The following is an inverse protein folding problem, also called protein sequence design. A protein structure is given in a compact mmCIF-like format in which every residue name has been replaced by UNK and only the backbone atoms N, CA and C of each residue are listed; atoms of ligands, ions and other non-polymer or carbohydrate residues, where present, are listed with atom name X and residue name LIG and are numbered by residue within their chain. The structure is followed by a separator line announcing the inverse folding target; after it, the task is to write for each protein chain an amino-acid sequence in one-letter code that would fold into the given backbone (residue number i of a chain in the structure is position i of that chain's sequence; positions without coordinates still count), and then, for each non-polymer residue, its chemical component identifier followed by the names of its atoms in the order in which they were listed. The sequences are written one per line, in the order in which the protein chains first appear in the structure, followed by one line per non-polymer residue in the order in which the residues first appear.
data_IF_900328268978
#
_entry.id   IF_900328268978
#
_cell.length_a   1.000
_cell.length_b   1.000
_cell.length_c   1.000
_cell.angle_alpha   90.00
_cell.angle_beta   90.00
_cell.angle_gamma   90.00
#
_symmetry.space_group_name_H-M   'P 1'
#
loop_
_entity.id
_entity.type
_entity.pdbx_description
1 polymer ?
#
# COMPACT_ATOMS: atom_id res chain seq x y z
N UNK A 1 -16.56 8.36 24.54
CA UNK A 1 -17.84 8.60 23.44
C UNK A 1 -17.35 7.15 22.85
N UNK A 2 -18.68 6.81 22.44
CA UNK A 2 -18.51 5.26 21.80
C UNK A 2 -17.94 5.27 20.45
N UNK A 3 -17.23 4.25 20.17
CA UNK A 3 -16.84 3.51 18.86
C UNK A 3 -18.36 3.82 18.03
N UNK A 4 -18.91 3.86 17.40
CA UNK A 4 -19.74 3.20 16.58
C UNK A 4 -19.15 2.21 15.64
N UNK A 5 -19.15 1.19 15.36
CA UNK A 5 -18.57 0.31 14.29
C UNK A 5 -19.35 0.72 13.44
N UNK A 6 -19.20 1.48 12.18
CA UNK A 6 -20.20 1.99 11.28
C UNK A 6 -20.11 0.31 10.33
N UNK A 7 -21.15 -0.53 10.33
CA UNK A 7 -21.45 -1.80 9.77
C UNK A 7 -21.29 -1.27 8.39
N UNK A 8 -20.70 -1.88 7.53
CA UNK A 8 -20.48 -1.67 6.08
C UNK A 8 -21.77 -2.19 5.61
N UNK A 9 -23.19 -2.28 6.05
CA UNK A 9 -24.08 -2.09 5.43
C UNK A 9 -25.07 -0.71 5.34
N UNK A 10 -24.51 0.61 6.00
CA UNK A 10 -24.60 1.68 6.13
C UNK A 10 -23.70 2.79 4.88
N UNK A 11 -22.52 1.97 4.62
CA UNK A 11 -21.79 2.58 3.72
C UNK A 11 -22.15 3.28 2.47
N UNK A 12 -21.62 4.32 1.47
CA UNK A 12 -22.11 4.63 -0.03
C UNK A 12 -22.23 3.14 -0.76
N UNK A 13 -22.95 2.73 -1.70
CA UNK A 13 -22.79 1.87 -2.75
C UNK A 13 -22.56 2.13 -4.04
N UNK A 14 -22.90 3.81 -4.00
CA UNK A 14 -22.69 4.11 -5.82
C UNK A 14 -22.17 5.10 -5.87
N UNK A 15 -20.84 5.92 -6.29
CA UNK A 15 -20.52 6.90 -6.87
C UNK A 15 -20.91 8.14 -6.32
N UNK A 16 -22.26 8.50 -7.18
CA UNK A 16 -23.00 9.85 -6.42
C UNK A 16 -23.60 9.28 -5.01
N UNK A 17 -23.96 8.31 -4.51
CA UNK A 17 -23.98 8.38 -2.91
C UNK A 17 -22.62 8.52 -2.55
N UNK A 18 -21.39 8.27 -2.82
CA UNK A 18 -19.97 8.45 -1.99
C UNK A 18 -19.56 10.09 -2.40
N UNK A 19 -19.76 11.14 -3.27
CA UNK A 19 -20.11 12.41 -3.12
C UNK A 19 -21.17 12.88 -2.51
N UNK A 20 -22.14 12.34 -1.91
CA UNK A 20 -23.30 13.19 -1.18
C UNK A 20 -22.88 12.62 0.03
N UNK A 21 -22.32 11.85 0.25
CA UNK A 21 -21.47 12.14 2.00
C UNK A 21 -20.37 13.00 2.64
N UNK A 22 -20.11 13.48 1.30
CA UNK A 22 -19.04 14.65 1.07
C UNK A 22 -17.53 13.81 2.09
N UNK A 23 -17.44 12.56 1.34
CA UNK A 23 -16.45 11.84 1.57
C UNK A 23 -14.98 12.62 0.52
N UNK A 24 -14.09 12.27 1.07
CA UNK A 24 -12.58 13.04 0.51
C UNK A 24 -11.37 12.20 0.79
N UNK A 25 -11.10 11.86 -0.68
CA UNK A 25 -9.79 11.16 -1.12
C UNK A 25 -8.72 12.08 -0.81
N UNK A 26 -8.07 11.09 0.15
CA UNK A 26 -6.53 11.72 0.47
C UNK A 26 -5.54 10.41 0.57
N UNK A 27 -4.05 11.06 -0.05
CA UNK A 27 -3.38 10.24 -0.17
C UNK A 27 -2.97 9.45 1.04
N UNK A 28 -2.65 8.35 1.20
CA UNK A 28 -2.06 7.40 2.35
C UNK A 28 -1.54 7.63 3.14
N UNK A 29 -0.19 8.35 2.99
CA UNK A 29 0.25 9.03 3.83
C UNK A 29 0.31 10.31 4.60
N UNK A 30 -1.10 10.46 3.70
CA UNK A 30 -1.72 12.09 4.68
C UNK A 30 -2.97 11.11 5.67
N UNK A 31 -3.07 10.37 5.04
CA UNK A 31 -4.44 9.26 6.14
C UNK A 31 -3.89 8.87 7.54
N UNK A 32 -2.19 8.57 7.48
CA UNK A 32 -1.44 7.64 8.66
C UNK A 32 -1.14 9.13 8.69
N UNK A 33 -0.72 10.32 8.61
CA UNK A 33 -0.54 11.86 9.42
C UNK A 33 -1.51 12.08 10.39
N UNK A 34 -2.64 11.86 9.56
CA UNK A 34 -4.25 13.03 10.20
C UNK A 34 -4.41 11.55 11.12
N UNK A 35 -4.57 10.16 10.55
CA UNK A 35 -5.01 9.47 12.50
C UNK A 35 -3.84 9.47 13.19
N UNK A 36 -2.31 9.41 12.82
CA UNK A 36 -1.71 9.08 13.78
C UNK A 36 -1.48 10.68 15.14
N UNK A 37 -1.62 12.17 13.90
CA UNK A 37 -2.22 13.46 14.70
C UNK A 37 -3.07 13.78 15.92
N UNK A 38 -4.61 12.63 15.30
CA UNK A 38 -5.56 12.76 16.08
C UNK A 38 -5.13 11.58 17.41
N UNK A 39 -4.73 10.56 17.54
CA UNK A 39 -4.49 10.00 18.10
C UNK A 39 -3.87 10.36 18.98
N UNK A 40 -2.10 11.29 18.86
CA UNK A 40 -1.40 11.94 19.63
C UNK A 40 -1.86 13.23 20.21
N UNK A 41 -3.08 14.19 19.81
CA UNK A 41 -3.97 14.66 20.50
C UNK A 41 -4.57 14.61 21.32
N UNK A 42 -4.85 13.51 21.44
CA UNK A 42 -6.07 12.59 22.39
C UNK A 42 -5.10 12.14 23.56
N UNK A 43 -3.86 12.00 23.86
CA UNK A 43 -3.47 11.46 24.69
C UNK A 43 -3.05 9.69 24.34
N UNK A 44 -3.33 9.09 23.38
CA UNK A 44 -3.82 7.75 22.93
C UNK A 44 -2.40 7.33 22.17
N UNK A 45 -2.12 5.64 22.64
CA UNK A 45 -0.67 5.56 21.59
C UNK A 45 -0.51 5.42 20.64
N UNK A 46 -0.13 5.45 19.55
CA UNK A 46 0.04 5.17 18.40
C UNK A 46 -0.09 3.71 18.16
N UNK A 47 0.94 2.84 19.09
CA UNK A 47 1.27 1.66 18.61
C UNK A 47 1.08 0.45 19.80
N UNK A 48 -0.36 0.11 19.97
CA UNK A 48 -0.33 -1.04 20.98
C UNK A 48 0.42 -2.21 21.20
N UNK A 49 0.88 -2.56 22.34
CA UNK A 49 1.62 -3.77 22.36
C UNK A 49 3.37 -3.69 21.98
N UNK A 50 3.36 -2.60 21.92
CA UNK A 50 5.06 -2.39 21.50
C UNK A 50 5.59 -1.95 23.27
N UNK A 51 6.57 -2.53 23.53
CA UNK A 51 7.18 -1.57 24.65
C UNK A 51 8.72 -1.85 24.48
N UNK A 52 9.05 -1.30 25.64
CA UNK A 52 10.58 -0.55 25.48
C UNK A 52 11.30 0.08 24.46
N UNK A 53 10.46 0.68 23.52
CA UNK A 53 10.93 1.46 22.05
C UNK A 53 10.84 3.09 22.49
N UNK A 54 10.02 3.25 23.66
CA UNK A 54 9.11 4.73 23.81
C UNK A 54 10.22 5.93 23.63
N UNK A 55 11.56 5.73 23.83
CA UNK A 55 12.69 6.81 23.93
C UNK A 55 13.44 6.53 22.75
N UNK A 56 13.44 5.57 21.83
CA UNK A 56 14.40 5.64 20.81
C UNK A 56 13.72 5.61 19.42
N UNK A 57 12.60 3.96 19.01
CA UNK A 57 12.20 4.26 17.82
C UNK A 57 10.94 4.81 17.77
N UNK A 58 10.50 5.24 18.92
CA UNK A 58 9.09 5.32 18.71
C UNK A 58 9.01 7.10 17.88
N UNK A 59 9.71 7.82 19.15
CA UNK A 59 10.00 8.74 18.25
C UNK A 59 10.52 9.52 17.18
N UNK A 60 11.11 8.69 16.33
CA UNK A 60 11.85 8.91 15.26
C UNK A 60 10.95 7.83 14.50
N UNK A 61 9.98 7.02 14.64
CA UNK A 61 8.39 6.43 13.46
C UNK A 61 7.44 7.94 13.54
N UNK A 62 7.43 8.57 14.97
CA UNK A 62 6.28 9.39 15.03
C UNK A 62 6.13 10.47 13.89
N UNK A 63 8.29 11.06 13.93
CA UNK A 63 8.58 11.86 13.03
C UNK A 63 8.17 11.94 11.50
N UNK A 64 8.63 10.71 10.77
CA UNK A 64 8.65 9.82 10.04
C UNK A 64 7.14 9.62 9.06
N UNK A 65 6.01 9.58 10.10
CA UNK A 65 4.46 9.28 9.39
C UNK A 65 4.44 10.81 9.57
N UNK A 66 4.72 11.71 11.07
CA UNK A 66 4.08 12.97 10.47
C UNK A 66 4.85 13.72 8.97
N UNK A 67 6.09 13.31 8.48
CA UNK A 67 6.67 14.04 7.69
C UNK A 67 6.35 13.46 6.27
N UNK A 68 5.41 12.14 6.10
CA UNK A 68 5.10 11.31 5.47
C UNK A 68 6.14 10.40 4.26
N UNK A 69 7.30 10.19 5.36
CA UNK A 69 8.38 9.66 4.58
C UNK A 69 7.91 8.19 5.04
N UNK A 70 8.45 7.05 3.63
CA UNK A 70 8.74 6.13 3.98
C UNK A 70 9.42 5.46 5.01
N UNK A 71 9.56 4.19 5.35
CA UNK A 71 10.44 3.69 6.53
C UNK A 71 11.26 2.57 6.54
N UNK A 72 12.53 2.22 6.96
CA UNK A 72 13.37 1.55 6.86
C UNK A 72 12.96 0.99 8.40
N UNK A 73 13.21 -0.13 9.37
CA UNK A 73 13.27 -0.60 10.80
C UNK A 73 15.11 -1.34 10.20
N UNK A 74 15.67 -0.58 11.18
CA UNK A 74 17.64 -1.23 10.65
C UNK A 74 16.96 -1.86 12.48
N UNK A 75 17.39 -3.18 12.80
CA UNK A 75 17.86 -3.85 14.03
C UNK A 75 18.17 -5.38 13.57
N UNK A 76 18.17 -6.24 14.78
CA UNK A 76 18.66 -7.31 14.81
C UNK A 76 17.78 -8.24 14.55
N UNK A 77 17.24 -9.64 14.75
CA UNK A 77 16.58 -10.76 14.29
C UNK A 77 15.79 -10.63 15.89
N UNK A 78 14.63 -10.69 15.98
CA UNK A 78 13.52 -10.71 17.17
C UNK A 78 13.29 -9.66 17.69
N UNK A 79 14.02 -8.33 17.42
CA UNK A 79 13.41 -6.82 17.83
C UNK A 79 11.85 -6.37 17.55
N UNK A 80 11.18 -7.09 17.14
CA UNK A 80 9.72 -6.76 16.71
C UNK A 80 9.45 -5.75 16.02
N UNK A 81 10.98 -5.66 14.65
CA UNK A 81 10.52 -5.25 13.95
C UNK A 81 8.82 -5.12 13.09
N UNK A 82 8.54 -6.57 12.25
CA UNK A 82 7.46 -6.84 12.20
C UNK A 82 6.33 -6.89 12.73
N UNK A 83 6.30 -6.47 13.72
CA UNK A 83 5.20 -5.81 15.12
C UNK A 83 4.77 -4.74 15.03
N UNK A 84 6.26 -3.95 14.73
CA UNK A 84 5.51 -2.39 14.66
C UNK A 84 5.22 -2.01 13.45
N UNK A 85 5.68 -2.87 12.50
CA UNK A 85 4.95 -3.08 11.00
C UNK A 85 3.75 -3.02 11.03
N UNK A 86 3.66 -4.48 10.91
CA UNK A 86 1.98 -4.42 11.29
C UNK A 86 1.01 -3.46 11.78
N UNK A 87 1.40 -2.88 13.14
CA UNK A 87 1.10 -2.21 13.93
C UNK A 87 0.60 -0.54 13.06
N UNK A 88 1.05 -0.54 12.33
CA UNK A 88 0.67 0.59 11.11
C UNK A 88 -0.31 0.61 10.42
N UNK A 89 -1.27 -0.42 10.53
CA UNK A 89 -2.58 -0.71 9.90
C UNK A 89 -3.61 -0.20 10.88
N UNK A 90 -3.35 0.20 12.37
CA UNK A 90 -4.17 0.67 12.86
C UNK A 90 -4.05 1.83 12.83
N UNK A 91 -3.48 2.77 12.06
CA UNK A 91 -3.41 4.44 11.20
C UNK A 91 -4.46 4.12 10.39
N UNK A 92 -4.42 3.30 9.46
CA UNK A 92 -5.67 3.99 8.40
C UNK A 92 -7.09 3.55 8.73
N UNK A 93 -8.00 3.94 8.03
CA UNK A 93 -8.89 4.41 8.34
C UNK A 93 -9.92 2.99 8.27
N UNK A 94 -10.61 2.24 8.91
CA UNK A 94 -11.55 1.25 9.06
C UNK A 94 -11.58 0.93 7.57
N UNK A 95 -12.54 1.57 7.33
CA UNK A 95 -13.20 1.35 5.43
C UNK A 95 -12.91 2.46 4.45
N UNK A 96 -12.34 2.25 3.33
CA UNK A 96 -11.94 2.74 2.47
C UNK A 96 -13.02 2.25 0.77
N UNK A 97 -13.40 3.28 0.25
CA UNK A 97 -14.25 3.18 -0.83
C UNK A 97 -13.12 2.69 -1.97
N UNK A 98 -13.42 1.89 -3.23
CA UNK A 98 -12.83 1.84 -4.14
C UNK A 98 -13.83 1.37 -5.16
N UNK A 99 -13.74 1.56 -6.54
CA UNK A 99 -14.44 1.16 -7.58
C UNK A 99 -14.58 -0.12 -7.79
N UNK A 100 -15.85 -0.96 -7.68
CA UNK A 100 -16.21 -2.06 -7.24
C UNK A 100 -15.40 -3.06 -8.48
N UNK A 101 -14.65 -4.14 -8.11
CA UNK A 101 -13.84 -4.91 -8.80
C UNK A 101 -12.63 -4.69 -9.31
N UNK A 102 -12.03 -3.34 -8.58
CA UNK A 102 -10.91 -3.14 -8.91
C UNK A 102 -9.85 -4.09 -8.17
N UNK A 103 -8.71 -4.21 -8.87
CA UNK A 103 -8.10 -4.83 -8.20
C UNK A 103 -6.46 -4.28 -7.78
N UNK A 104 -6.68 -3.01 -8.22
CA UNK A 104 -5.43 -2.11 -7.87
C UNK A 104 -6.54 -1.21 -6.60
N UNK A 105 -7.36 -1.13 -5.90
CA UNK A 105 -7.79 -0.15 -5.08
C UNK A 105 -8.22 0.55 -5.70
N UNK A 106 -8.57 1.11 -6.94
CA UNK A 106 -8.95 2.71 -7.56
C UNK A 106 -9.71 3.28 -6.61
N UNK A 107 -9.40 4.50 -6.84
CA UNK A 107 -10.02 5.83 -5.82
C UNK A 107 -11.11 6.16 -6.84
N UNK A 108 -12.58 6.13 -5.99
CA UNK A 108 -13.22 6.34 -7.34
C UNK A 108 -13.94 7.66 -7.34
N UNK A 109 -12.84 8.64 -7.04
CA UNK A 109 -12.89 9.91 -7.55
C UNK A 109 -11.83 10.49 -8.83
N UNK A 110 -10.40 9.75 -8.76
CA UNK A 110 -9.00 9.37 -9.55
C UNK A 110 -9.25 7.88 -10.21
N UNK A 111 -9.63 7.03 -11.02
CA UNK A 111 -9.33 6.01 -11.26
C UNK A 111 -8.58 5.73 -11.82
N UNK A 112 -7.31 4.61 -11.84
CA UNK A 112 -6.25 4.29 -12.71
C UNK A 112 -6.40 3.61 -13.44
N UNK A 113 -6.76 2.11 -13.18
CA UNK A 113 -7.11 1.15 -14.21
C UNK A 113 -8.15 1.24 -15.53
N UNK A 114 -7.85 0.94 -16.29
CA UNK A 114 -8.67 0.85 -17.43
C UNK A 114 -9.93 0.24 -16.72
N UNK A 115 -9.76 -0.77 -15.90
CA UNK A 115 -10.97 -1.52 -15.70
C UNK A 115 -12.48 -0.22 -15.28
N UNK A 116 -11.40 0.46 -14.28
CA UNK A 116 -12.03 1.46 -12.99
C UNK A 116 -12.59 2.85 -14.54
N UNK A 117 -12.19 3.53 -15.38
CA UNK A 117 -12.22 3.97 -15.78
C UNK A 117 -13.14 4.01 -16.59
N UNK A 118 -13.46 2.71 -17.53
CA UNK A 118 -14.31 1.91 -18.21
C UNK A 118 -15.83 2.48 -17.45
N UNK A 119 -15.52 1.84 -16.37
CA UNK A 119 -16.89 1.54 -15.32
C UNK A 119 -17.85 3.04 -14.95
N UNK A 120 -16.57 3.86 -14.53
CA UNK A 120 -16.96 5.40 -14.22
C UNK A 120 -17.03 6.03 -15.54
N UNK A 121 -16.81 5.90 -17.00
CA UNK A 121 -17.46 6.64 -17.61
C UNK A 121 -18.75 6.02 -18.59
N UNK A 122 -19.11 4.43 -18.28
CA UNK A 122 -20.03 3.88 -18.51
C UNK A 122 -21.48 4.34 -17.33
N UNK A 123 -21.09 4.35 -16.33
CA UNK A 123 -22.21 4.65 -15.11
C UNK A 123 -22.38 5.54 -14.72
N UNK A 124 -21.53 6.81 -14.89
CA UNK A 124 -21.32 7.91 -14.50
C UNK A 124 -21.27 7.81 -12.62
N UNK A 125 -22.61 8.35 -12.13
CA UNK A 125 -22.81 8.42 -10.78
C UNK A 125 -23.54 7.15 -10.13
N UNK A 126 -24.11 6.24 -10.90
CA UNK A 126 -24.36 4.56 -10.74
C UNK A 126 -23.10 4.03 -10.14
N UNK A 127 -21.85 4.47 -10.68
CA UNK A 127 -20.60 2.91 -10.80
C UNK A 127 -20.83 2.54 -9.22
N UNK A 128 -20.50 1.24 -8.86
CA UNK A 128 -20.88 0.42 -8.24
C UNK A 128 -19.42 0.82 -6.86
N UNK A 129 -19.72 0.78 -6.19
CA UNK A 129 -18.66 1.27 -4.93
C UNK A 129 -18.69 0.40 -4.29
N UNK A 130 -17.20 -0.49 -3.99
CA UNK A 130 -17.16 -1.51 -2.87
C UNK A 130 -15.91 -1.02 -1.99
N UNK A 131 -16.39 -1.56 -0.58
CA UNK A 131 -15.17 -0.97 1.03
C UNK A 131 -14.56 -2.12 0.88
N UNK A 132 -13.48 -1.48 1.57
CA UNK A 132 -11.76 -2.46 1.32
C UNK A 132 -12.14 -2.13 2.83
N UNK A 133 -11.56 -3.00 3.99
CA UNK A 133 -11.31 -2.97 5.07
C UNK A 133 -9.92 -2.67 5.65
N UNK A 134 -9.34 -1.78 6.51
CA UNK A 134 -7.98 -1.40 6.43
C UNK A 134 -6.62 -2.78 6.66
N UNK A 135 -7.11 -4.00 6.99
CA UNK A 135 -6.63 -4.88 7.27
C UNK A 135 -6.42 -5.50 5.86
N UNK A 136 -6.68 -5.39 4.63
CA UNK A 136 -7.03 -5.64 3.16
C UNK A 136 -5.93 -4.72 2.44
N UNK A 137 -5.59 -3.72 3.26
CA UNK A 137 -4.90 -2.29 2.77
C UNK A 137 -3.60 -2.70 3.27
N UNK A 138 -2.58 -4.31 3.81
CA UNK A 138 -1.48 -4.24 3.73
C UNK A 138 -1.56 -5.29 3.00
N UNK A 139 -0.43 -4.85 2.55
CA UNK A 139 0.75 -6.02 1.26
C UNK A 139 2.14 -6.63 2.53
N UNK A 140 2.10 -7.62 2.38
CA UNK A 140 3.84 -8.11 3.24
C UNK A 140 4.23 -9.21 2.29
N UNK A 141 5.53 -8.61 2.08
CA UNK A 141 6.29 -9.59 1.43
C UNK A 141 7.69 -10.09 2.19
N UNK A 142 7.94 -11.07 2.72
CA UNK A 142 9.68 -11.54 2.85
C UNK A 142 10.10 -11.54 1.53
N UNK A 143 11.25 -10.79 1.83
CA UNK A 143 12.27 -11.19 1.05
C UNK A 143 12.88 -11.75 0.96
N UNK A 144 13.20 -13.13 -0.56
CA UNK A 144 13.98 -13.83 -0.66
C UNK A 144 14.85 -13.79 -2.14
N UNK A 145 16.32 -14.17 -1.90
CA UNK A 145 17.10 -14.30 -3.69
C UNK A 145 16.24 -14.57 -4.78
N UNK A 146 15.09 -15.68 -4.89
CA UNK A 146 14.72 -15.97 -5.40
C UNK A 146 12.86 -14.76 -6.14
N UNK A 147 12.75 -14.23 -4.79
CA UNK A 147 11.78 -12.66 -5.43
C UNK A 147 11.93 -12.43 -6.87
N UNK A 148 10.87 -12.56 -7.47
CA UNK A 148 10.84 -11.87 -8.83
C UNK A 148 10.06 -10.60 -8.35
N UNK A 149 10.29 -9.85 -9.92
CA UNK A 149 10.30 -8.33 -10.23
C UNK A 149 8.34 -8.78 -10.14
N UNK A 150 8.27 -9.69 -10.94
CA UNK A 150 6.33 -10.00 -11.29
C UNK A 150 5.41 -9.99 -10.30
N UNK A 151 6.25 -11.26 -8.82
CA UNK A 151 5.44 -11.13 -7.71
C UNK A 151 5.86 -9.42 -7.29
N UNK A 152 6.74 -8.47 -7.07
CA UNK A 152 6.22 -7.28 -6.55
C UNK A 152 5.58 -6.66 -7.03
N UNK A 153 5.29 -6.16 -8.50
CA UNK A 153 5.24 -5.31 -9.66
C UNK A 153 3.99 -6.08 -10.39
N UNK A 154 4.00 -7.24 -10.92
CA UNK A 154 3.52 -7.79 -11.87
C UNK A 154 3.73 -8.61 -12.88
N UNK A 155 3.09 -8.93 -14.35
CA UNK A 155 3.58 -9.42 -15.13
C UNK A 155 2.28 -9.85 -16.10
N UNK A 156 2.81 -10.04 -17.27
CA UNK A 156 1.40 -10.75 -18.65
C UNK A 156 1.05 -11.98 -17.97
N UNK A 157 -0.74 -11.19 -18.20
CA UNK A 157 -1.16 -12.99 -18.15
C UNK A 157 -0.71 -13.69 -19.56
N UNK A 158 0.13 -14.54 -19.68
CA UNK A 158 0.14 -15.43 -20.49
C UNK A 158 -0.86 -16.06 -21.22
N UNK A 159 -1.81 -16.12 -20.58
CA UNK A 159 -3.56 -17.50 -20.67
C UNK A 159 -4.27 -16.06 -21.32
N UNK A 160 -4.62 -15.04 -20.79
CA UNK A 160 -5.46 -14.05 -21.41
C UNK A 160 -5.24 -13.87 -22.82
N UNK A 161 -3.49 -14.04 -22.93
CA UNK A 161 -3.02 -13.43 -24.09
C UNK A 161 -3.33 -14.73 -25.70
N UNK A 162 -3.44 -16.05 -24.92
CA UNK A 162 -3.69 -17.03 -25.44
C UNK A 162 -5.09 -16.99 -26.12
N UNK A 163 -5.53 -16.02 -25.00
CA UNK A 163 -7.55 -16.33 -25.57
C UNK A 163 -7.66 -14.78 -26.53
N UNK A 164 -6.14 -14.93 -27.32
CA UNK A 164 -6.69 -13.73 -28.07
C UNK A 164 -6.53 -12.13 -27.89
N UNK A 165 -6.18 -12.09 -26.66
CA UNK A 165 -6.18 -10.38 -26.58
C UNK A 165 -4.76 -9.58 -26.71
N UNK A 166 -4.83 -8.76 -27.35
CA UNK A 166 -3.26 -7.79 -27.75
C UNK A 166 -2.53 -7.88 -26.29
N UNK A 167 -1.58 -8.31 -25.95
CA UNK A 167 -0.26 -7.49 -25.45
C UNK A 167 -0.11 -6.42 -24.71
N UNK A 168 -0.79 -5.61 -25.66
CA UNK A 168 -0.41 -4.35 -24.80
C UNK A 168 -1.87 -3.80 -24.27
N UNK A 169 -2.73 -4.49 -24.01
CA UNK A 169 -4.60 -4.36 -23.46
C UNK A 169 -4.07 -4.68 -21.98
N UNK A 170 -4.18 -3.53 -20.93
CA UNK A 170 -4.13 -3.69 -19.80
C UNK A 170 -4.63 -4.46 -19.00
N UNK A 171 -6.14 -5.10 -19.57
CA UNK A 171 -6.75 -6.24 -19.20
C UNK A 171 -5.80 -7.67 -19.10
N UNK A 172 -4.61 -7.51 -19.84
CA UNK A 172 -4.05 -8.73 -19.41
C UNK A 172 -2.98 -9.03 -18.69
N UNK A 173 -2.61 -7.60 -18.06
CA UNK A 173 -1.54 -7.66 -16.77
C UNK A 173 -2.39 -8.60 -15.50
N UNK A 174 -1.51 -8.83 -14.86
CA UNK A 174 -1.57 -9.95 -13.33
C UNK A 174 -1.00 -8.94 -12.42
N UNK A 175 -1.07 -8.15 -12.09
CA UNK A 175 -0.80 -7.32 -11.08
C UNK A 175 -0.14 -7.86 -9.81
N UNK A 176 0.80 -7.28 -9.20
CA UNK A 176 1.60 -8.13 -8.30
C UNK A 176 1.40 -7.08 -7.34
N UNK A 177 2.14 -7.47 -6.12
CA UNK A 177 1.67 -7.46 -4.77
C UNK A 177 1.69 -5.41 -4.44
N UNK A 178 2.51 -4.91 -5.07
CA UNK A 178 2.62 -3.32 -4.46
C UNK A 178 1.44 -3.06 -5.55
N UNK A 179 1.72 -3.11 -6.27
CA UNK A 179 0.26 -2.51 -7.25
C UNK A 179 -1.28 -2.31 -6.62
N UNK A 180 -1.32 -4.08 -5.94
CA UNK A 180 -2.63 -4.87 -4.97
C UNK A 180 -2.72 -3.78 -3.96
N UNK A 181 -1.87 -3.17 -3.33
CA UNK A 181 -1.34 -2.54 -2.02
C UNK A 181 -1.88 -1.09 -2.13
N UNK A 182 -2.36 -0.44 -3.60
CA UNK A 182 -2.30 0.41 -3.84
C UNK A 182 -3.70 1.63 -2.94
N UNK A 183 -2.97 2.49 -2.35
CA UNK A 183 -3.98 3.58 -1.51
C UNK A 183 -3.91 2.72 0.12
N UNK A 184 -2.37 1.85 0.33
CA UNK A 184 -2.43 1.11 1.54
C UNK A 184 -0.82 1.00 1.77
N UNK A 185 -0.34 0.73 2.99
CA UNK A 185 0.76 -0.15 3.31
C UNK A 185 1.71 -1.37 2.73
N UNK A 186 2.17 -0.96 2.11
CA UNK A 186 3.45 -2.14 1.44
C UNK A 186 4.52 -2.44 2.38
N UNK A 187 4.69 -3.53 2.92
CA UNK A 187 5.93 -4.12 4.14
C UNK A 187 6.80 -4.92 3.24
N UNK A 188 8.04 -4.60 2.94
CA UNK A 188 9.51 -5.68 2.59
C UNK A 188 9.96 -5.89 4.30
N UNK A 189 9.86 -7.28 4.30
CA UNK A 189 11.02 -7.72 5.41
C UNK A 189 12.02 -8.21 4.65
N UNK A 190 12.92 -8.12 5.62
CA UNK A 190 14.69 -8.57 5.05
C UNK A 190 14.80 -8.25 3.41
N UNK A 191 14.38 -6.81 3.19
CA UNK A 191 15.16 -6.03 2.07
C UNK A 191 16.35 -6.23 1.42
N UNK A 192 17.20 -6.40 1.94
CA UNK A 192 18.66 -6.87 1.64
C UNK A 192 18.57 -8.00 0.77
N UNK A 193 17.82 -8.65 1.24
CA UNK A 193 18.03 -10.19 1.05
C UNK A 193 17.83 -10.40 -0.73
N UNK A 194 16.73 -9.19 -1.19
CA UNK A 194 16.40 -9.45 -2.41
C UNK A 194 17.50 -9.23 -3.37
N UNK A 195 17.74 -9.58 -4.72
CA UNK A 195 18.76 -9.85 -5.55
C UNK A 195 18.41 -7.90 -5.82
N UNK A 196 19.92 -7.70 -5.94
CA UNK A 196 20.09 -5.88 -6.29
C UNK A 196 19.43 -5.08 -7.11
N UNK A 197 19.49 -5.97 -7.83
CA UNK A 197 18.54 -5.65 -9.52
C UNK A 197 17.26 -4.95 -9.10
N UNK A 198 16.33 -6.15 -7.97
CA UNK A 198 14.96 -6.07 -7.80
C UNK A 198 15.26 -4.83 -6.59
N UNK A 199 15.58 -4.98 -5.78
CA UNK A 199 15.76 -3.36 -4.65
C UNK A 199 15.49 -1.81 -5.67
N UNK A 200 16.52 -2.02 -6.91
CA UNK A 200 16.90 -0.91 -7.50
C UNK A 200 15.46 -0.77 -8.53
N UNK A 201 14.70 -1.77 -8.97
CA UNK A 201 13.82 -1.94 -9.69
C UNK A 201 12.27 -1.28 -8.86
N UNK A 202 12.49 -1.73 -7.60
CA UNK A 202 11.38 -1.59 -6.58
C UNK A 202 11.70 0.45 -6.39
N UNK A 203 12.59 0.41 -5.67
CA UNK A 203 12.72 1.89 -5.30
C UNK A 203 12.60 2.85 -6.38
N UNK A 204 13.20 2.51 -8.21
CA UNK A 204 12.39 3.29 -8.83
C UNK A 204 10.87 3.34 -9.25
N UNK A 205 10.51 2.41 -8.57
CA UNK A 205 9.08 2.32 -9.06
C UNK A 205 8.14 3.24 -7.71
N UNK A 206 8.74 3.24 -7.07
CA UNK A 206 8.09 3.67 -6.20
C UNK A 206 8.66 5.26 -5.42
N UNK A 207 9.57 5.58 -6.23
CA UNK A 207 10.39 6.81 -6.55
C UNK A 207 9.49 7.53 -7.40
N UNK A 208 9.35 7.02 -8.46
CA UNK A 208 8.73 7.64 -10.01
C UNK A 208 7.58 7.82 -9.42
N UNK A 209 6.62 6.53 -8.81
CA UNK A 209 5.36 6.10 -8.45
C UNK A 209 4.35 5.54 -9.87
N UNK A 210 5.39 5.04 -11.01
CA UNK A 210 5.35 4.81 -12.31
C UNK A 210 5.89 3.25 -11.97
N UNK A 211 4.31 2.20 -12.47
CA UNK A 211 4.32 1.05 -12.95
C UNK A 211 5.45 0.78 -14.55
N UNK A 212 6.52 0.00 -14.70
CA UNK A 212 6.52 -0.02 -15.99
C UNK A 212 6.62 -1.98 -16.09
N UNK A 213 5.47 -2.28 -16.64
CA UNK A 213 5.57 -3.66 -16.46
C UNK A 213 6.28 -4.27 -17.72
N UNK A 214 6.87 -5.34 -17.73
CA UNK A 214 7.99 -5.85 -18.71
C UNK A 214 7.09 -5.45 -20.43
N UNK A 215 8.08 -4.77 -21.17
CA UNK A 215 7.41 -4.45 -22.35
C UNK A 215 5.99 -3.32 -22.88
N UNK A 216 5.42 -3.13 -21.83
CA UNK A 216 4.25 -2.42 -21.36
C UNK A 216 4.27 -0.68 -21.15
N UNK A 217 4.60 0.20 -21.47
CA UNK A 217 4.31 1.59 -20.81
C UNK A 217 3.10 1.87 -19.83
N UNK A 218 2.55 1.16 -19.10
CA UNK A 218 1.63 1.02 -18.15
C UNK A 218 1.82 2.48 -16.97
N UNK A 219 1.63 3.44 -17.32
CA UNK A 219 1.93 4.55 -15.84
C UNK A 219 0.77 3.81 -14.42
N UNK A 220 0.79 3.36 -13.71
CA UNK A 220 -0.08 3.23 -12.89
C UNK A 220 0.46 4.26 -11.66
N UNK A 221 0.49 5.45 -11.30
CA UNK A 221 0.54 6.42 -10.60
C UNK A 221 -0.18 5.57 -8.93
N UNK A 222 0.88 5.41 -8.37
CA UNK A 222 0.36 4.64 -7.24
C UNK A 222 0.75 5.35 -5.87
N UNK A 223 -0.11 4.96 -4.66
CA UNK A 223 -0.15 5.66 -3.79
C UNK A 223 0.10 5.14 -2.33
N UNK A 224 0.75 4.29 -2.29
CA UNK A 224 1.65 3.54 -1.21
C UNK A 224 2.61 3.81 0.06
N UNK A 225 2.51 3.41 1.09
CA UNK A 225 3.19 3.86 2.32
C UNK A 225 4.31 2.81 1.97
N UNK A 226 5.46 2.91 1.70
CA UNK A 226 6.85 1.73 2.39
C UNK A 226 7.16 1.76 3.42
N UNK A 227 7.01 0.53 4.12
CA UNK A 227 7.75 -0.03 5.16
C UNK A 227 9.09 -0.86 4.85
N UNK A 228 9.97 -1.36 5.21
CA UNK A 228 11.22 -1.86 5.03
C UNK A 228 11.80 -2.48 6.24
N UNK A 229 12.16 -3.58 6.74
CA UNK A 229 13.14 -4.00 7.71
C UNK A 229 14.30 -4.63 6.80
N UNK A 230 15.01 -4.34 8.10
CA UNK A 230 16.47 -4.94 7.31
C UNK A 230 17.46 -5.42 8.76
N UNK A 231 17.89 -6.36 8.75
CA UNK A 231 19.18 -7.32 9.28
C UNK A 231 20.18 -6.41 9.53
N UNK A 232 20.89 -5.40 10.71
CA UNK A 232 21.69 -5.03 10.75
C UNK A 232 22.84 -6.54 10.94
N UNK A 233 23.74 -6.94 9.65
CA UNK A 233 25.03 -7.69 9.85
C UNK A 233 25.79 -6.77 9.81
N UNK A 234 26.53 -7.03 10.86
CA UNK A 234 27.98 -6.36 10.94
C UNK A 234 28.63 -7.38 10.17
N UNK A 235 28.78 -7.49 9.15
CA UNK A 235 29.79 -7.70 7.96
C UNK A 235 30.84 -7.06 8.11
N UNK A 236 32.11 -7.81 9.41
CA UNK A 236 33.34 -7.06 8.93
C UNK A 236 33.98 -6.81 7.53
N UNK A 237 33.71 -6.17 7.26
CA UNK A 237 34.70 -6.03 5.96
C UNK A 237 36.27 -6.73 6.46
N UNK A 238 36.79 -7.29 6.47
CA UNK A 238 38.04 -8.02 5.96
C UNK A 238 38.34 -7.62 5.09
N UNK A 239 39.08 -6.62 4.53
CA UNK A 239 39.73 -6.42 3.39
C UNK A 239 39.82 -5.16 3.31
N UNK A 240 41.04 -4.59 3.73
CA UNK A 240 42.46 -3.82 3.08
C UNK A 240 43.50 -4.74 3.35
#
# INVERSE_FOLDING_TARGET
MANAHTSAHSLPATLGALRASGWQSIPVKEELRRNAVARISAGQQLFEGVLGYEDTVMPQLENALLAGHDVIFLGERGQAKTRMIRSLTGLLDEWMPIIEGSEINDDPYNPVSRHARELVEKMGDNAPISWVNREDRYGEKLATPDTSIADLIGEVDPIKVAEGRYLSDELTIHYGLVPRTNRGIFAINELPDLAERIQVGLLNVLEERDVQIRGYKIRLPLDVMLVASANLHITFFKHI
#
